data_IF_623971040268
#
_entry.id   IF_623971040268
#
_cell.length_a   1.000
_cell.length_b   1.000
_cell.length_c   1.000
_cell.angle_alpha   90.00
_cell.angle_beta   90.00
_cell.angle_gamma   90.00
#
_symmetry.space_group_name_H-M   'P 1'
#
loop_
_entity.id
_entity.type
_entity.pdbx_description
1 polymer ?
#
# COMPACT_ATOMS: atom_id res chain seq x y z
N UNK A 1 -10.11 -15.58 -5.28
CA UNK A 1 -9.26 -16.22 -3.98
C UNK A 1 -7.80 -16.09 -4.53
N UNK A 2 -7.05 -16.76 -5.19
CA UNK A 2 -5.73 -15.99 -5.62
C UNK A 2 -5.29 -14.81 -5.66
N UNK A 3 -6.45 -14.11 -6.53
CA UNK A 3 -6.27 -12.62 -6.97
C UNK A 3 -6.36 -11.83 -6.14
N UNK A 4 -7.74 -12.31 -5.24
CA UNK A 4 -7.85 -10.99 -3.92
C UNK A 4 -6.41 -11.24 -3.00
N UNK A 5 -6.00 -12.50 -2.78
CA UNK A 5 -4.97 -12.61 -1.87
C UNK A 5 -3.22 -12.07 -2.61
N UNK A 6 -3.14 -11.49 -3.99
CA UNK A 6 -2.49 -10.80 -4.59
C UNK A 6 -2.46 -9.04 -4.49
N UNK A 7 -3.48 -8.73 -4.46
CA UNK A 7 -4.22 -7.75 -3.99
C UNK A 7 -3.76 -7.15 -2.31
N UNK A 8 -4.17 -8.17 -1.63
CA UNK A 8 -3.51 -7.86 -0.27
C UNK A 8 -2.37 -8.07 0.06
N UNK A 9 -1.32 -8.51 -0.08
CA UNK A 9 0.04 -8.81 -0.74
C UNK A 9 0.95 -7.51 -1.17
N UNK A 10 0.57 -6.84 -2.14
CA UNK A 10 0.52 -5.68 -2.48
C UNK A 10 0.72 -4.66 -1.71
N UNK A 11 1.07 -4.13 -0.58
CA UNK A 11 1.80 -3.26 0.23
C UNK A 11 3.04 -1.90 -0.52
N UNK A 12 3.16 -2.04 -1.86
CA UNK A 12 3.79 -1.40 -2.55
C UNK A 12 3.77 0.88 -1.71
N UNK A 13 2.27 1.03 -1.98
CA UNK A 13 1.85 2.51 -1.82
C UNK A 13 2.25 2.83 0.06
N UNK A 14 2.01 2.02 0.49
CA UNK A 14 2.28 2.21 2.57
C UNK A 14 3.70 1.97 2.95
N UNK A 15 4.39 0.91 2.18
CA UNK A 15 6.16 1.06 2.20
C UNK A 15 6.89 2.25 1.43
N UNK A 16 6.27 2.66 0.77
CA UNK A 16 6.71 4.39 0.13
C UNK A 16 5.98 5.44 0.62
N UNK A 17 4.71 5.13 1.58
CA UNK A 17 4.84 6.66 2.03
C UNK A 17 5.25 6.52 3.87
N UNK A 18 5.82 4.95 4.06
CA UNK A 18 6.88 5.01 5.67
C UNK A 18 8.15 5.67 5.30
N UNK A 19 8.79 4.54 4.23
CA UNK A 19 9.81 5.54 3.57
C UNK A 19 10.24 6.79 3.76
N UNK A 20 8.66 7.53 2.85
CA UNK A 20 8.88 9.08 2.95
C UNK A 20 8.84 10.05 4.60
N UNK A 21 7.98 9.22 6.01
CA UNK A 21 7.98 9.59 7.01
C UNK A 21 9.70 9.67 7.71
N UNK A 22 10.27 8.29 7.19
CA UNK A 22 11.72 8.22 8.04
C UNK A 22 12.49 9.14 7.16
N UNK A 23 12.48 9.64 6.11
CA UNK A 23 13.17 10.18 5.76
C UNK A 23 13.00 11.92 5.90
N UNK A 24 11.58 12.17 6.08
CA UNK A 24 11.22 13.21 6.75
C UNK A 24 11.87 13.32 8.26
N UNK A 25 11.47 12.03 8.50
CA UNK A 25 11.97 12.62 10.46
C UNK A 25 13.66 12.66 10.49
N UNK A 26 14.63 11.76 9.52
CA UNK A 26 15.90 12.17 9.62
C UNK A 26 16.11 13.75 9.40
N UNK A 27 15.36 13.97 8.16
CA UNK A 27 15.49 15.64 8.09
C UNK A 27 15.40 16.87 9.11
N UNK A 28 14.53 16.25 9.83
CA UNK A 28 14.16 17.31 11.27
C UNK A 28 15.10 16.87 11.89
N UNK A 29 15.64 15.66 12.58
CA UNK A 29 16.01 15.07 13.11
C UNK A 29 17.85 16.01 12.79
N UNK A 30 18.10 16.34 11.74
CA UNK A 30 19.77 16.43 11.15
C UNK A 30 19.15 18.31 11.21
N UNK A 31 18.23 19.00 11.08
CA UNK A 31 17.78 20.46 11.24
C UNK A 31 17.80 20.81 12.75
N UNK A 32 17.15 20.19 13.61
CA UNK A 32 17.66 20.23 14.74
C UNK A 32 19.01 20.02 15.45
N UNK A 33 19.70 19.09 14.99
CA UNK A 33 20.78 19.29 15.13
C UNK A 33 21.77 20.68 15.13
N UNK A 34 21.43 20.92 13.55
CA UNK A 34 22.27 22.17 13.22
C UNK A 34 21.91 23.28 14.11
N UNK A 35 20.58 23.35 14.37
CA UNK A 35 20.36 24.37 15.64
C UNK A 35 21.03 24.23 16.73
N UNK A 36 20.96 23.22 17.32
CA UNK A 36 21.26 22.83 18.68
C UNK A 36 22.98 23.17 18.82
N UNK A 37 23.71 22.92 17.81
CA UNK A 37 25.30 23.42 16.94
C UNK A 37 25.61 24.98 17.08
N UNK A 38 24.75 25.61 16.28
CA UNK A 38 25.12 27.07 16.53
C UNK A 38 24.41 27.33 17.80
N UNK A 39 23.37 26.93 18.27
CA UNK A 39 22.75 27.63 20.09
C UNK A 39 24.28 27.19 20.83
N UNK A 40 24.94 26.29 20.26
CA UNK A 40 26.19 26.10 21.55
C UNK A 40 27.35 27.22 21.04
N UNK A 41 27.54 27.54 19.61
CA UNK A 41 28.80 28.32 19.30
C UNK A 41 28.12 29.85 20.00
N UNK A 42 27.02 30.24 20.09
CA UNK A 42 26.68 31.53 20.62
C UNK A 42 26.83 31.13 21.76
N UNK A 43 26.73 30.25 22.50
CA UNK A 43 26.87 30.31 24.00
C UNK A 43 28.38 30.25 24.83
N UNK A 44 29.21 29.81 24.00
CA UNK A 44 30.69 29.63 23.63
C UNK A 44 31.29 31.24 23.55
N UNK A 45 30.67 32.09 22.62
CA UNK A 45 31.42 33.35 21.85
C UNK A 45 30.58 34.14 23.01
N UNK A 46 28.95 34.10 23.20
CA UNK A 46 28.90 35.04 24.57
C UNK A 46 29.12 34.64 26.49
N UNK A 47 29.83 33.44 26.24
CA UNK A 47 30.75 33.39 27.76
C UNK A 47 32.34 34.22 27.64
N UNK A 48 32.85 34.27 26.34
CA UNK A 48 33.72 34.79 25.77
C UNK A 48 33.66 36.56 25.88
N UNK A 49 32.64 36.61 25.68
CA UNK A 49 32.60 38.37 25.40
C UNK A 49 32.40 38.67 26.98
N UNK A 50 31.60 38.08 27.77
CA UNK A 50 30.71 38.01 29.39
C UNK A 50 32.34 38.40 30.21
N UNK A 51 33.32 37.12 29.66
CA UNK A 51 34.30 37.07 30.58
C UNK A 51 35.39 38.52 30.11
N UNK A 52 35.81 38.95 28.71
CA UNK A 52 36.09 40.19 28.10
C UNK A 52 35.70 41.34 29.18
N UNK A 53 34.00 41.51 29.46
CA UNK A 53 33.32 43.06 29.80
C UNK A 53 33.80 43.12 30.90
N UNK A 54 33.89 41.69 31.80
CA UNK A 54 34.07 41.79 33.40
C UNK A 54 36.05 41.88 33.26
N UNK A 55 36.39 41.55 32.88
CA UNK A 55 38.06 42.47 32.46
C UNK A 55 38.01 43.61 32.32
N UNK A 56 37.81 44.07 31.37
CA UNK A 56 37.79 45.63 31.37
C UNK A 56 36.85 46.32 32.40
N UNK A 57 36.03 46.08 33.23
CA UNK A 57 35.32 47.11 33.52
C UNK A 57 35.69 46.65 35.04
N UNK A 58 36.45 45.43 35.53
CA UNK A 58 37.10 44.81 36.56
C UNK A 58 38.14 46.42 37.70
N UNK A 59 38.65 47.00 36.77
CA UNK A 59 39.73 47.85 36.78
C UNK A 59 40.91 47.55 37.36
N UNK A 60 41.22 45.94 36.73
CA UNK A 60 42.71 45.35 36.92
C UNK A 60 43.35 45.81 35.46
N UNK A 61 42.97 46.12 34.19
CA UNK A 61 43.43 46.74 33.32
C UNK A 61 43.88 48.22 33.33
N UNK A 62 45.07 48.66 33.52
CA UNK A 62 45.33 49.96 33.29
C UNK A 62 45.95 50.50 32.26
N UNK A 63 46.56 49.54 31.23
CA UNK A 63 47.17 50.35 30.20
C UNK A 63 46.24 50.32 29.09
N UNK A 64 46.47 51.54 28.50
CA UNK A 64 45.62 52.53 27.38
C UNK A 64 45.32 51.27 26.17
N UNK A 65 46.79 50.77 25.61
CA UNK A 65 46.57 50.08 24.70
C UNK A 65 46.19 49.09 25.50
N UNK A 66 45.63 48.01 25.95
CA UNK A 66 45.42 46.93 26.63
C UNK A 66 43.68 46.83 26.80
N UNK A 67 43.13 48.20 26.78
CA UNK A 67 42.08 48.51 27.11
C UNK A 67 41.50 48.95 26.15
N UNK A 68 42.28 49.20 24.68
CA UNK A 68 41.76 49.56 23.59
C UNK A 68 41.80 47.89 22.78
N UNK A 69 42.52 47.39 22.88
CA UNK A 69 42.62 45.87 22.53
C UNK A 69 41.30 44.96 23.02
N UNK A 70 41.04 45.29 24.11
CA UNK A 70 39.62 44.58 25.13
C UNK A 70 38.59 44.94 24.13
N UNK A 71 38.63 46.29 24.30
CA UNK A 71 36.77 46.76 23.22
C UNK A 71 36.89 46.71 22.00
N UNK A 72 37.97 46.60 21.38
CA UNK A 72 38.11 46.34 19.71
C UNK A 72 37.47 44.50 19.54
N UNK A 73 38.39 43.93 20.72
CA UNK A 73 37.49 42.29 20.42
C UNK A 73 36.12 42.21 21.25
N UNK A 74 35.85 43.01 21.84
CA UNK A 74 33.97 42.96 22.61
C UNK A 74 33.42 43.14 21.18
N UNK A 75 33.79 44.57 20.65
CA UNK A 75 32.99 44.61 19.48
C UNK A 75 32.86 43.56 18.02
N UNK A 76 34.04 43.21 18.14
CA UNK A 76 34.02 42.00 16.86
C UNK A 76 33.71 40.68 17.75
N UNK A 77 33.74 40.78 18.81
CA UNK A 77 32.84 39.16 19.82
C UNK A 77 30.86 39.38 19.68
N UNK A 78 30.73 40.59 19.55
CA UNK A 78 29.16 41.43 19.35
C UNK A 78 28.69 41.18 17.93
N UNK A 79 29.64 41.52 16.97
CA UNK A 79 29.25 41.16 15.38
C UNK A 79 29.00 39.92 15.43
N UNK A 80 30.09 39.27 15.83
CA UNK A 80 29.91 37.47 15.48
C UNK A 80 28.99 36.99 16.51
N UNK A 81 28.17 37.57 17.60
CA UNK A 81 26.91 37.19 18.18
C UNK A 81 26.18 37.38 17.37
N UNK A 82 26.01 38.48 16.68
CA UNK A 82 24.46 38.84 15.73
C UNK A 82 24.73 38.04 14.81
N UNK A 83 25.93 37.84 13.79
CA UNK A 83 25.97 36.85 12.42
C UNK A 83 25.47 35.10 12.96
N UNK A 84 26.00 34.83 14.68
CA UNK A 84 25.25 33.52 14.60
C UNK A 84 24.13 33.32 14.93
N UNK A 85 23.11 34.72 15.46
CA UNK A 85 21.77 34.60 16.23
C UNK A 85 20.98 35.03 14.28
N UNK A 86 21.15 35.05 13.45
CA UNK A 86 21.14 35.42 12.13
C UNK A 86 21.20 34.13 11.71
N UNK A 87 22.09 33.18 11.60
CA UNK A 87 22.21 32.05 11.11
C UNK A 87 21.54 30.64 11.97
N UNK A 88 21.41 31.25 13.34
CA UNK A 88 20.31 30.70 14.31
C UNK A 88 19.02 30.52 13.64
N UNK A 89 18.68 31.91 13.51
CA UNK A 89 17.05 32.07 13.33
C UNK A 89 16.76 31.34 11.70
N UNK A 90 17.34 31.25 10.46
CA UNK A 90 17.36 30.65 9.01
C UNK A 90 17.82 29.13 9.16
N UNK A 91 18.28 28.62 10.65
CA UNK A 91 18.18 27.00 10.80
C UNK A 91 16.81 26.57 11.60
N UNK A 92 16.17 27.88 12.34
CA UNK A 92 14.98 27.64 12.99
C UNK A 92 13.94 27.68 11.49
N UNK A 93 13.74 28.22 11.07
CA UNK A 93 12.96 28.31 9.55
C UNK A 93 13.04 26.76 8.69
N UNK A 94 14.24 26.64 8.69
CA UNK A 94 14.16 25.13 7.75
C UNK A 94 14.37 24.02 8.73
N UNK A 95 14.09 24.10 10.27
CA UNK A 95 13.74 23.13 11.22
C UNK A 95 12.22 23.08 10.90
N UNK A 96 11.48 23.99 10.75
CA UNK A 96 10.05 24.38 10.64
C UNK A 96 9.26 23.66 9.62
N UNK A 97 10.21 24.04 8.17
CA UNK A 97 9.99 23.78 6.98
C UNK A 97 9.93 21.75 6.83
N UNK A 98 10.77 21.37 7.62
CA UNK A 98 11.30 19.62 7.53
C UNK A 98 10.30 19.55 8.32
N UNK A 99 9.70 20.34 9.75
CA UNK A 99 8.48 19.97 10.75
C UNK A 99 7.02 19.75 9.53
N UNK A 100 6.66 20.81 8.86
CA UNK A 100 6.07 20.68 8.31
C UNK A 100 5.96 19.69 6.69
N UNK A 101 6.90 19.60 6.45
CA UNK A 101 6.98 17.90 5.93
C UNK A 101 6.55 17.25 6.10
N UNK A 102 7.04 16.50 7.48
CA UNK A 102 7.15 15.58 8.29
C UNK A 102 5.25 15.52 8.73
N UNK A 103 5.00 16.27 8.99
CA UNK A 103 3.17 16.23 8.86
C UNK A 103 2.75 16.16 7.94
N UNK A 104 3.07 16.26 6.87
CA UNK A 104 2.48 16.25 5.15
C UNK A 104 2.61 15.03 5.31
N UNK A 105 3.89 13.85 5.14
CA UNK A 105 4.15 12.88 5.07
C UNK A 105 3.38 11.78 5.97
N UNK A 106 3.28 12.17 7.49
CA UNK A 106 2.47 11.16 8.17
C UNK A 106 1.34 10.95 7.88
N UNK A 107 0.36 12.43 7.68
CA UNK A 107 -0.98 12.36 6.92
C UNK A 107 -0.80 11.65 5.66
N UNK A 108 0.03 11.36 5.03
CA UNK A 108 -0.35 10.76 3.95
C UNK A 108 -0.04 9.39 3.54
N UNK A 109 0.82 9.01 5.05
CA UNK A 109 0.72 7.83 5.43
C UNK A 109 -0.42 7.43 6.41
N UNK A 110 -0.80 7.84 6.90
CA UNK A 110 -2.43 7.51 7.77
C UNK A 110 -3.40 7.43 6.61
N UNK A 111 -3.62 8.10 5.51
CA UNK A 111 -4.43 8.14 4.68
C UNK A 111 -4.21 6.19 4.11
N UNK A 112 -2.62 6.14 3.10
CA UNK A 112 -2.26 4.86 2.44
C UNK A 112 -2.86 3.41 3.54
N UNK A 113 -2.67 3.70 5.09
CA UNK A 113 -2.98 2.88 6.10
C UNK A 113 -4.63 2.69 6.36
N UNK A 114 -5.00 3.40 6.01
CA UNK A 114 -6.65 4.02 6.51
C UNK A 114 -7.33 3.08 4.55
N UNK A 115 -6.84 3.51 3.67
CA UNK A 115 -7.52 2.50 2.68
C UNK A 115 -7.13 1.21 2.13
N UNK A 116 -5.27 0.81 2.77
CA UNK A 116 -5.62 -0.26 3.12
C UNK A 116 -6.06 -1.57 3.74
N UNK A 117 -6.17 -0.50 4.99
CA UNK A 117 -7.40 -1.55 6.13
C UNK A 117 -8.12 -1.84 5.81
N UNK A 118 -9.38 -0.57 4.68
CA UNK A 118 -10.82 -1.17 4.18
C UNK A 118 -10.79 -2.08 2.96
N UNK A 119 -9.45 -1.78 2.39
CA UNK A 119 -9.53 -2.81 1.17
C UNK A 119 -9.38 -4.19 1.84
N UNK A 120 -8.96 -4.44 2.82
CA UNK A 120 -8.31 -5.33 3.19
C UNK A 120 -9.94 -6.12 4.14
N UNK A 121 -10.49 -5.50 4.16
CA UNK A 121 -12.10 -6.00 5.13
C UNK A 121 -12.62 -6.19 3.92
N UNK A 122 -12.51 -5.53 2.87
CA UNK A 122 -13.64 -5.66 1.98
C UNK A 122 -13.56 -6.63 1.01
N UNK A 123 -11.73 -7.05 0.72
CA UNK A 123 -11.66 -8.29 0.24
C UNK A 123 -11.93 -9.87 0.94
N UNK A 124 -10.98 -9.42 2.07
CA UNK A 124 -12.00 -10.23 3.45
C UNK A 124 -12.66 -10.75 3.36
N UNK A 125 -13.58 -9.95 3.45
CA UNK A 125 -15.08 -10.37 3.50
C UNK A 125 -15.70 -11.01 2.05
N UNK A 126 -15.37 -10.36 0.82
CA UNK A 126 -15.64 -11.37 -0.41
C UNK A 126 -15.12 -12.52 -0.37
N UNK A 127 -13.54 -12.40 0.33
CA UNK A 127 -12.89 -14.28 -0.02
C UNK A 127 -13.29 -15.32 0.77
N UNK A 128 -14.54 -14.78 2.08
CA UNK A 128 -15.31 -15.78 3.47
C UNK A 128 -16.25 -15.68 2.51
N UNK A 129 -17.10 -15.07 2.23
CA UNK A 129 -18.47 -15.28 1.45
C UNK A 129 -18.07 -16.67 -0.09
N UNK A 130 -16.99 -15.97 -0.85
CA UNK A 130 -16.82 -17.15 -2.05
C UNK A 130 -16.76 -18.35 -1.95
N UNK A 131 -15.69 -18.84 -0.26
CA UNK A 131 -15.16 -19.66 0.31
C UNK A 131 -16.28 -20.73 0.81
N UNK A 132 -17.30 -19.85 1.29
CA UNK A 132 -18.86 -20.40 2.00
C UNK A 132 -19.53 -21.41 0.64
N UNK A 133 -19.91 -20.20 -0.40
CA UNK A 133 -20.35 -20.50 -1.49
C UNK A 133 -20.11 -21.58 -2.48
N UNK A 134 -18.64 -21.93 -2.57
CA UNK A 134 -18.00 -22.78 -2.76
C UNK A 134 -18.06 -24.27 -2.35
N UNK A 135 -18.58 -24.02 -1.21
CA UNK A 135 -18.77 -25.34 -0.07
C UNK A 135 -19.93 -25.75 -0.14
N UNK A 136 -20.89 -24.85 0.32
CA UNK A 136 -22.21 -24.76 -0.08
C UNK A 136 -22.27 -25.90 -1.81
N UNK A 137 -21.93 -25.31 -2.13
CA UNK A 137 -21.95 -25.75 -3.80
C UNK A 137 -21.40 -27.30 -4.22
N UNK A 138 -20.43 -27.07 -3.41
CA UNK A 138 -19.37 -28.64 -3.47
C UNK A 138 -20.47 -30.13 -3.10
N UNK A 139 -21.06 -29.66 -1.94
CA UNK A 139 -21.64 -29.98 -0.70
C UNK A 139 -23.28 -31.00 -1.90
N UNK A 140 -23.88 -29.77 -2.33
CA UNK A 140 -25.32 -30.00 -3.31
C UNK A 140 -24.75 -30.46 -4.54
N UNK A 141 -23.51 -30.47 -4.91
CA UNK A 141 -22.63 -31.17 -5.68
C UNK A 141 -22.59 -33.12 -5.59
N UNK A 142 -22.00 -33.38 -4.27
CA UNK A 142 -22.08 -34.10 -3.30
C UNK A 142 -23.70 -35.00 -3.44
N UNK A 143 -24.46 -34.05 -3.21
CA UNK A 143 -25.87 -35.10 -2.82
C UNK A 143 -26.38 -35.29 -4.32
N UNK A 144 -26.13 -33.86 -5.04
CA UNK A 144 -26.27 -34.26 -6.72
C UNK A 144 -25.96 -35.74 -7.58
N UNK A 145 -24.57 -36.05 -6.99
CA UNK A 145 -24.19 -37.40 -7.10
C UNK A 145 -24.75 -38.38 -7.31
N UNK A 146 -25.22 -38.62 -5.90
CA UNK A 146 -25.60 -40.22 -4.93
C UNK A 146 -27.00 -40.55 -5.93
N UNK A 147 -27.30 -40.19 -7.14
CA UNK A 147 -28.68 -40.53 -7.68
C UNK A 147 -28.32 -40.65 -9.21
N UNK A 148 -26.84 -40.65 -9.53
CA UNK A 148 -26.03 -40.55 -11.12
C UNK A 148 -25.40 -41.94 -10.75
N UNK A 149 -25.76 -42.75 -11.86
CA UNK A 149 -25.14 -43.77 -12.26
C UNK A 149 -23.36 -43.71 -12.53
N UNK A 150 -22.36 -44.49 -11.95
CA UNK A 150 -20.83 -44.10 -11.56
C UNK A 150 -20.29 -44.18 -13.28
N UNK A 151 -20.82 -45.05 -14.46
CA UNK A 151 -20.44 -44.72 -16.05
C UNK A 151 -21.22 -43.92 -16.55
N UNK A 152 -21.98 -43.02 -16.14
CA UNK A 152 -22.70 -41.76 -16.88
C UNK A 152 -21.65 -40.68 -16.15
N UNK A 153 -21.29 -40.96 -14.89
CA UNK A 153 -20.71 -40.08 -14.09
C UNK A 153 -18.87 -39.62 -14.70
N UNK A 154 -18.56 -40.79 -14.86
CA UNK A 154 -17.26 -41.03 -15.92
C UNK A 154 -17.03 -40.46 -17.01
N UNK A 155 -18.13 -40.31 -18.15
CA UNK A 155 -18.50 -39.75 -19.23
C UNK A 155 -18.66 -38.21 -18.95
N UNK A 156 -19.24 -38.10 -18.27
CA UNK A 156 -19.29 -36.66 -18.18
C UNK A 156 -18.18 -35.66 -17.46
N UNK A 157 -17.26 -36.60 -16.55
CA UNK A 157 -16.14 -35.54 -16.02
C UNK A 157 -15.24 -35.74 -17.27
N UNK A 158 -15.17 -36.84 -18.06
CA UNK A 158 -14.01 -37.06 -18.95
C UNK A 158 -14.62 -36.04 -20.33
N UNK A 159 -15.64 -35.65 -20.09
CA UNK A 159 -15.85 -34.19 -21.01
C UNK A 159 -15.84 -33.03 -20.68
N UNK A 160 -16.01 -33.03 -18.75
CA UNK A 160 -15.99 -31.73 -18.36
C UNK A 160 -14.75 -31.38 -18.56
N UNK A 161 -13.91 -32.35 -17.99
CA UNK A 161 -11.81 -31.75 -18.36
C UNK A 161 -11.87 -31.35 -19.88
N UNK A 162 -12.39 -32.28 -21.00
CA UNK A 162 -12.15 -31.78 -22.26
C UNK A 162 -12.23 -30.88 -22.86
N UNK A 163 -13.57 -30.42 -22.16
CA UNK A 163 -14.35 -28.75 -23.01
C UNK A 163 -14.10 -27.82 -21.57
N UNK A 164 -13.03 -27.93 -20.50
CA UNK A 164 -12.41 -26.75 -20.00
C UNK A 164 -13.82 -26.57 -18.70
N UNK A 165 -14.91 -27.31 -18.02
CA UNK A 165 -16.34 -27.14 -17.37
C UNK A 165 -17.27 -27.35 -18.09
N UNK A 166 -17.50 -27.60 -19.16
CA UNK A 166 -18.64 -27.52 -19.75
C UNK A 166 -18.90 -28.83 -20.66
N UNK A 167 -19.49 -29.69 -19.80
CA UNK A 167 -19.79 -30.93 -20.55
C UNK A 167 -21.21 -31.12 -21.19
N UNK A 168 -22.32 -30.35 -20.54
CA UNK A 168 -23.84 -30.65 -20.68
C UNK A 168 -23.86 -29.40 -21.83
N UNK A 169 -24.81 -28.91 -22.87
CA UNK A 169 -25.07 -27.91 -23.53
C UNK A 169 -26.02 -28.22 -23.74
N UNK A 170 -27.28 -26.82 -23.79
CA UNK A 170 -28.65 -26.33 -24.01
C UNK A 170 -29.14 -25.90 -25.21
N UNK A 171 -29.72 -26.99 -25.84
CA UNK A 171 -30.52 -27.04 -27.18
C UNK A 171 -31.94 -26.17 -27.30
N UNK A 172 -31.41 -24.51 -28.09
CA UNK A 172 -32.18 -23.56 -27.62
C UNK A 172 -32.46 -23.19 -29.56
N UNK A 173 -33.79 -23.23 -29.98
CA UNK A 173 -34.58 -22.75 -30.92
C UNK A 173 -33.52 -23.90 -32.32
N UNK A 174 -33.05 -25.01 -31.51
CA UNK A 174 -32.53 -25.94 -32.73
C UNK A 174 -30.94 -25.96 -32.34
N UNK A 175 -30.51 -25.22 -32.00
CA UNK A 175 -28.71 -25.13 -31.96
C UNK A 175 -28.22 -25.17 -30.73
N UNK A 176 -26.98 -25.92 -30.77
CA UNK A 176 -26.55 -25.98 -29.41
C UNK A 176 -25.79 -24.86 -28.92
N UNK A 177 -26.04 -24.57 -27.58
CA UNK A 177 -25.89 -23.58 -27.13
C UNK A 177 -24.37 -23.53 -26.66
N UNK A 178 -23.39 -24.04 -26.79
CA UNK A 178 -22.18 -24.25 -26.80
C UNK A 178 -21.25 -24.33 -28.13
N UNK A 179 -21.74 -24.72 -29.11
CA UNK A 179 -21.15 -24.39 -30.30
C UNK A 179 -21.94 -24.08 -31.73
N UNK A 180 -22.56 -23.45 -31.47
CA UNK A 180 -23.71 -22.17 -31.77
C UNK A 180 -24.15 -22.97 -33.71
N UNK A 181 -24.15 -24.19 -33.65
CA UNK A 181 -24.39 -25.21 -34.63
C UNK A 181 -25.71 -25.92 -34.52
N UNK A 182 -26.48 -25.72 -35.53
CA UNK A 182 -27.68 -26.55 -35.46
C UNK A 182 -27.57 -28.14 -35.53
N UNK A 183 -28.46 -28.32 -34.41
CA UNK A 183 -28.55 -29.85 -34.10
C UNK A 183 -29.40 -30.47 -34.59
N UNK A 184 -29.39 -32.01 -35.42
CA UNK A 184 -30.51 -32.55 -35.90
C UNK A 184 -31.84 -32.69 -35.52
N UNK A 185 -32.87 -32.77 -36.32
CA UNK A 185 -34.66 -32.99 -35.65
C UNK A 185 -34.73 -34.47 -35.02
N UNK A 186 -33.64 -35.25 -35.41
CA UNK A 186 -33.68 -36.52 -34.49
C UNK A 186 -33.15 -36.58 -32.93
N UNK A 187 -31.86 -35.96 -33.13
CA UNK A 187 -30.88 -35.78 -31.90
C UNK A 187 -31.64 -34.89 -31.14
N UNK A 188 -32.48 -33.76 -31.26
CA UNK A 188 -33.27 -33.11 -30.64
C UNK A 188 -34.82 -33.70 -29.90
N UNK A 189 -35.38 -34.82 -30.95
CA UNK A 189 -36.44 -35.60 -29.82
C UNK A 189 -35.67 -36.84 -29.57
N UNK A 190 -34.48 -37.07 -29.88
CA UNK A 190 -34.04 -38.34 -28.49
C UNK A 190 -33.28 -37.68 -27.34
N UNK A 191 -33.06 -36.31 -27.34
CA UNK A 191 -32.61 -35.38 -26.08
C UNK A 191 -34.08 -35.07 -25.41
N UNK A 192 -35.13 -34.93 -26.37
CA UNK A 192 -36.57 -34.80 -25.18
C UNK A 192 -37.09 -35.99 -24.98
N UNK A 193 -36.95 -36.75 -25.80
CA UNK A 193 -37.42 -38.69 -24.91
C UNK A 193 -36.86 -38.68 -23.18
N UNK A 194 -35.61 -38.25 -23.22
CA UNK A 194 -34.93 -39.06 -22.26
C UNK A 194 -34.06 -40.29 -21.55
N UNK A 195 -34.65 -40.83 -23.01
CA UNK A 195 -34.16 -42.44 -22.92
C UNK A 195 -32.93 -42.37 -22.95
N UNK A 196 -31.89 -42.18 -23.76
CA UNK A 196 -30.69 -42.12 -24.04
C UNK A 196 -30.09 -40.69 -24.00
N UNK A 197 -28.83 -40.91 -23.23
CA UNK A 197 -27.75 -39.36 -23.85
C UNK A 197 -27.67 -39.39 -24.85
N UNK A 198 -27.89 -38.08 -25.67
CA UNK A 198 -27.25 -37.82 -26.63
C UNK A 198 -26.41 -36.92 -26.59
N UNK A 199 -25.81 -37.27 -28.01
CA UNK A 199 -24.26 -35.55 -27.77
C UNK A 199 -24.39 -34.85 -29.12
N UNK A 200 -23.89 -33.54 -29.02
CA UNK A 200 -23.83 -33.15 -30.24
C UNK A 200 -23.10 -33.54 -31.32
N UNK A 201 -23.69 -33.30 -32.69
CA UNK A 201 -22.79 -33.68 -33.81
C UNK A 201 -21.81 -33.30 -33.75
N UNK A 202 -21.36 -32.08 -33.72
CA UNK A 202 -19.99 -31.35 -33.62
C UNK A 202 -19.36 -30.98 -32.99
N UNK A 203 -19.96 -30.92 -31.58
CA UNK A 203 -19.04 -30.34 -30.14
C UNK A 203 -19.22 -31.67 -29.24
N UNK A 204 -19.77 -32.76 -29.41
CA UNK A 204 -19.77 -34.17 -28.41
C UNK A 204 -19.71 -33.61 -27.52
N UNK A 205 -20.69 -32.38 -27.09
CA UNK A 205 -21.29 -32.24 -25.35
C UNK A 205 -22.19 -33.08 -25.82
N UNK A 206 -22.74 -33.10 -24.37
CA UNK A 206 -24.22 -34.38 -23.65
C UNK A 206 -25.21 -32.76 -24.13
N UNK A 207 -26.35 -33.15 -25.04
CA UNK A 207 -27.47 -32.01 -25.24
C UNK A 207 -28.72 -32.59 -23.98
N UNK A 208 -28.54 -31.62 -23.60
CA UNK A 208 -30.16 -31.00 -22.90
C UNK A 208 -30.77 -29.94 -23.43
N UNK A 209 -32.42 -30.43 -23.89
CA UNK A 209 -33.51 -29.72 -24.29
C UNK A 209 -34.32 -29.66 -23.11
N UNK A 210 -35.13 -28.38 -23.11
CA UNK A 210 -35.95 -28.00 -21.90
C UNK A 210 -37.18 -28.12 -22.53
#
# INVERSE_FOLDING_TARGET
>A
MREIGRVLDDNQIVQQTAMKVDVATDSVLAATKEQTSIQGEIDIVTSKHKSGENRLYSGAVTSPKELKDLQDQGEALTRRIAELEDSKLEAMIAEEDCKTELDDAVAQHNIAMSERTTLENELGFENETLANDIENLNSEREVALNVIPAELLGKYDTARLKYRGVAVALVNDGICSCCGLGVSTGHIQDARSGNSIVTCDNCNRFLYVK
#
